data_IF_990434948369
#
_entry.id   IF_990434948369
#
_cell.length_a   1.000
_cell.length_b   1.000
_cell.length_c   1.000
_cell.angle_alpha   90.00
_cell.angle_beta   90.00
_cell.angle_gamma   90.00
#
_symmetry.space_group_name_H-M   'P 1'
#
loop_
_entity.id
_entity.type
_entity.pdbx_description
1 polymer ?
#
# COMPACT_ATOMS: atom_id res chain seq x y z
N UNK A 1 -21.53 5.63 5.67
CA UNK A 1 -20.04 4.85 5.65
C UNK A 1 -19.20 5.48 4.88
N UNK A 2 -18.66 6.42 4.98
CA UNK A 2 -17.99 7.10 3.98
C UNK A 2 -16.30 6.41 3.48
N UNK A 3 -16.12 5.17 2.80
CA UNK A 3 -14.88 5.31 2.41
C UNK A 3 -14.33 6.72 1.81
N UNK A 4 -12.85 6.51 2.01
CA UNK A 4 -11.75 7.08 0.72
C UNK A 4 -11.39 8.52 1.75
N UNK A 5 -9.87 8.42 2.49
CA UNK A 5 -8.72 9.64 2.16
C UNK A 5 -7.86 9.14 1.41
N UNK A 6 -7.48 9.16 -0.02
CA UNK A 6 -6.33 9.00 -0.72
C UNK A 6 -5.56 10.57 -0.38
N UNK A 7 -4.92 10.50 0.38
CA UNK A 7 -4.18 11.92 0.72
C UNK A 7 -2.40 12.01 0.32
N UNK A 8 -2.91 11.78 -1.41
CA UNK A 8 -1.29 11.93 -2.02
C UNK A 8 -1.25 13.24 -2.02
N UNK A 9 0.01 13.23 -0.40
CA UNK A 9 0.57 14.26 -0.29
C UNK A 9 2.18 13.67 -0.45
N UNK A 10 3.06 14.19 -0.90
CA UNK A 10 4.73 14.81 -1.07
C UNK A 10 5.44 13.05 -1.98
N UNK A 11 4.83 11.87 -1.80
CA UNK A 11 5.82 11.10 -2.61
C UNK A 11 4.68 10.48 -3.33
N UNK A 12 5.43 10.30 -4.94
CA UNK A 12 4.56 10.15 -6.32
C UNK A 12 3.90 8.65 -5.91
N UNK A 13 4.69 7.82 -4.89
CA UNK A 13 4.14 6.45 -4.84
C UNK A 13 3.38 5.58 -4.01
N UNK A 14 3.33 6.80 -2.70
CA UNK A 14 2.85 6.52 -1.50
C UNK A 14 1.17 6.55 -1.16
N UNK A 15 0.84 6.21 -0.58
CA UNK A 15 -1.06 5.55 -0.52
C UNK A 15 -1.23 5.02 0.76
N UNK A 16 -2.47 5.94 1.20
CA UNK A 16 -3.13 5.17 2.76
C UNK A 16 -4.24 5.35 2.43
N UNK A 17 -4.51 3.56 2.48
CA UNK A 17 -6.06 3.48 2.51
C UNK A 17 -6.66 2.37 3.35
N UNK A 18 -7.79 3.55 3.80
CA UNK A 18 -8.68 2.99 5.30
C UNK A 18 -10.11 2.51 5.22
N UNK A 19 -10.50 1.24 5.88
CA UNK A 19 -11.82 0.43 6.11
C UNK A 19 -12.73 1.33 7.56
N UNK A 20 -12.46 2.77 7.27
CA UNK A 20 -13.27 3.04 9.08
C UNK A 20 -14.32 2.37 9.35
N UNK A 21 -15.17 1.50 8.79
CA UNK A 21 -15.93 0.16 9.18
C UNK A 21 -15.33 -0.54 10.26
N UNK A 22 -13.76 -0.79 10.02
CA UNK A 22 -13.07 -1.70 10.77
C UNK A 22 -12.03 -1.18 11.51
N UNK A 23 -11.73 -0.09 11.56
CA UNK A 23 -10.52 0.91 11.64
C UNK A 23 -9.16 0.45 11.24
N UNK A 24 -8.98 -0.17 9.69
CA UNK A 24 -7.79 -1.01 9.45
C UNK A 24 -7.65 0.20 8.19
N UNK A 25 -6.42 0.08 8.28
CA UNK A 25 -5.53 0.82 7.14
C UNK A 25 -4.35 -0.19 6.37
N UNK A 26 -4.10 0.01 5.19
CA UNK A 26 -2.99 -0.47 4.53
C UNK A 26 -2.46 1.06 4.06
N UNK A 27 -0.80 1.10 4.50
CA UNK A 27 0.19 1.90 3.71
C UNK A 27 1.22 1.25 2.48
N UNK A 28 0.96 1.56 1.75
CA UNK A 28 1.93 1.48 0.13
C UNK A 28 2.73 2.65 0.24
N UNK A 29 4.35 1.68 0.14
CA UNK A 29 5.17 2.45 -0.37
C UNK A 29 5.74 3.64 0.83
N UNK A 30 5.71 3.17 1.76
CA UNK A 30 5.82 4.15 3.00
C UNK A 30 6.74 5.08 2.85
N UNK A 31 7.12 6.25 2.83
CA UNK A 31 8.37 7.36 3.03
C UNK A 31 8.80 7.16 3.72
N UNK A 32 10.67 7.45 3.70
CA UNK A 32 11.45 7.08 5.00
C UNK A 32 10.77 7.83 6.27
N UNK A 33 10.41 9.18 6.15
CA UNK A 33 9.62 9.46 7.43
C UNK A 33 7.89 9.23 7.38
N UNK A 34 7.66 8.24 8.20
CA UNK A 34 5.92 7.59 8.14
C UNK A 34 5.33 8.18 8.86
N UNK A 35 5.91 9.04 10.10
CA UNK A 35 5.25 10.08 11.31
C UNK A 35 3.80 10.33 10.63
N UNK A 36 3.89 11.61 9.34
CA UNK A 36 2.54 12.08 8.98
C UNK A 36 1.43 11.07 8.84
N UNK A 37 2.29 10.13 8.70
CA UNK A 37 0.72 9.30 7.86
C UNK A 37 0.45 7.78 9.03
N UNK A 38 1.31 7.76 9.94
CA UNK A 38 0.80 7.61 11.29
C UNK A 38 -0.41 8.43 11.85
N UNK A 39 0.05 9.59 12.11
CA UNK A 39 -0.69 10.16 12.69
C UNK A 39 -2.04 10.41 11.64
N UNK A 40 -2.23 10.81 10.47
CA UNK A 40 -3.49 10.61 9.44
C UNK A 40 -4.22 9.41 9.45
N UNK A 41 -3.69 8.32 9.94
CA UNK A 41 -3.96 7.28 10.29
C UNK A 41 -4.70 7.57 11.43
N UNK A 42 -3.92 7.94 12.45
CA UNK A 42 -4.64 7.65 13.83
C UNK A 42 -6.08 8.55 13.87
N UNK A 43 -5.71 10.09 13.07
CA UNK A 43 -7.02 11.06 13.35
C UNK A 43 -8.01 10.92 12.58
N UNK A 44 -8.18 9.66 11.50
CA UNK A 44 -9.24 8.76 10.98
C UNK A 44 -9.64 7.69 12.52
N UNK A 45 -9.33 7.36 13.51
CA UNK A 45 -9.17 6.26 14.30
C UNK A 45 -9.30 4.89 13.10
N UNK A 46 -7.78 5.24 12.54
CA UNK A 46 -7.31 3.70 11.55
C UNK A 46 -6.19 3.56 12.11
N UNK A 47 -5.82 1.93 12.18
CA UNK A 47 -4.54 1.40 12.67
C UNK A 47 -4.00 1.01 11.31
N UNK A 48 -2.70 1.09 11.19
CA UNK A 48 -2.06 0.68 9.63
C UNK A 48 -1.88 -0.65 10.29
N UNK A 49 -2.35 -1.72 9.65
CA UNK A 49 -1.96 -3.24 9.96
C UNK A 49 -1.80 -4.02 8.34
N UNK A 50 -1.64 -3.21 7.44
CA UNK A 50 -0.98 -3.56 6.22
C UNK A 50 0.22 -2.92 5.22
N UNK A 51 0.96 -3.21 5.44
CA UNK A 51 2.09 -2.34 3.90
C UNK A 51 2.58 -3.04 3.10
N UNK A 52 2.42 -2.47 1.93
CA UNK A 52 3.07 -2.57 1.04
C UNK A 52 3.73 -2.34 0.13
N UNK A 53 4.59 -2.66 -0.47
CA UNK A 53 6.16 -2.32 -0.98
C UNK A 53 5.89 -2.96 -2.62
N UNK A 54 5.51 -1.88 -3.45
CA UNK A 54 5.10 -2.17 -4.93
C UNK A 54 6.31 -2.23 -5.69
N UNK A 55 7.70 -2.41 -5.05
CA UNK A 55 8.82 -2.30 -5.83
C UNK A 55 8.93 -1.67 -7.04
N UNK A 56 8.59 -0.06 -6.86
CA UNK A 56 8.34 0.96 -7.86
C UNK A 56 9.83 1.79 -7.23
N UNK A 57 10.25 1.49 -5.53
CA UNK A 57 11.46 2.48 -5.09
C UNK A 57 12.00 1.58 -4.14
N UNK A 58 13.06 1.75 -4.57
CA UNK A 58 14.26 1.01 -3.59
C UNK A 58 14.11 0.53 -2.43
N UNK A 59 13.59 -0.31 -1.41
CA UNK A 59 13.04 -0.32 -0.21
C UNK A 59 14.17 0.57 0.82
N UNK A 60 15.32 0.43 0.78
CA UNK A 60 16.31 1.05 1.42
C UNK A 60 15.31 2.77 1.49
N UNK A 61 14.80 3.31 0.82
CA UNK A 61 14.27 4.43 0.15
C UNK A 61 13.06 4.29 1.50
N UNK A 62 12.23 3.97 1.78
CA UNK A 62 11.34 3.55 2.11
C UNK A 62 11.03 3.78 3.76
N UNK A 63 9.96 4.22 4.24
CA UNK A 63 9.85 3.92 6.27
C UNK A 63 9.77 2.57 6.75
N UNK A 64 9.22 1.52 5.46
CA UNK A 64 8.85 0.24 6.48
C UNK A 64 8.42 -0.13 7.60
N UNK A 65 10.33 -0.06 7.83
CA UNK A 65 10.97 -1.38 9.11
C UNK A 65 10.34 -0.48 10.28
N UNK A 66 10.24 1.20 10.44
CA UNK A 66 9.24 1.75 11.36
C UNK A 66 8.20 1.74 11.47
N UNK A 67 7.56 1.67 10.22
CA UNK A 67 6.20 1.52 10.97
C UNK A 67 5.79 0.04 11.16
N UNK A 68 6.41 -1.11 10.43
CA UNK A 68 6.21 -2.60 11.18
C UNK A 68 6.70 -2.48 12.80
N UNK A 69 8.00 -1.56 13.11
CA UNK A 69 8.41 -2.04 14.31
C UNK A 69 7.33 -1.57 15.49
N UNK A 70 6.52 0.11 14.85
CA UNK A 70 5.40 0.71 16.12
C UNK A 70 4.45 0.17 15.75
N UNK A 71 3.83 -0.81 14.66
CA UNK A 71 2.16 -0.95 14.15
C UNK A 71 2.44 -2.66 14.60
N UNK A 72 3.04 -3.57 14.27
CA UNK A 72 3.34 -5.14 13.96
C UNK A 72 2.47 -4.94 12.56
N UNK A 73 2.36 -4.28 11.67
CA UNK A 73 1.84 -4.85 10.92
C UNK A 73 2.68 -5.64 9.36
N UNK A 74 1.51 -6.07 9.11
CA UNK A 74 2.22 -6.96 7.91
C UNK A 74 2.45 -6.43 6.99
N UNK A 75 3.93 -7.49 6.53
CA UNK A 75 4.77 -6.54 5.16
C UNK A 75 4.41 -7.77 3.76
N UNK A 76 3.77 -7.27 2.98
CA UNK A 76 3.63 -7.39 1.52
C UNK A 76 4.24 -6.53 0.49
N UNK A 77 5.37 -7.69 -0.48
CA UNK A 77 5.95 -7.68 -1.33
C UNK A 77 5.69 -8.07 -3.01
N UNK A 78 5.35 -7.41 -3.72
CA UNK A 78 5.50 -6.77 -5.09
C UNK A 78 6.68 -7.37 -5.62
N UNK A 79 6.47 -8.17 -6.62
CA UNK A 79 7.54 -8.40 -7.53
C UNK A 79 9.03 -8.95 -7.15
N UNK A 80 10.07 -9.04 -8.06
CA UNK A 80 11.25 -9.72 -7.51
C UNK A 80 12.18 -8.87 -6.07
N UNK A 81 11.36 -8.35 -5.04
CA UNK A 81 11.90 -7.04 -4.25
C UNK A 81 12.53 -7.92 -3.31
N UNK A 82 13.26 -7.59 -2.49
CA UNK A 82 13.91 -8.51 -1.48
C UNK A 82 13.82 -7.46 -0.34
N UNK A 83 13.61 -7.59 0.97
CA UNK A 83 13.70 -7.06 2.10
C UNK A 83 14.51 -8.39 2.96
N UNK A 84 14.92 -7.25 4.15
CA UNK A 84 15.27 -7.88 5.43
C UNK A 84 14.06 -8.63 6.27
N UNK A 85 13.01 -8.08 6.41
CA UNK A 85 11.60 -8.47 7.20
C UNK A 85 11.30 -9.48 6.68
N UNK A 86 10.21 -10.53 7.42
CA UNK A 86 9.18 -11.54 6.82
C UNK A 86 8.21 -10.81 5.95
N UNK A 87 7.93 -11.42 4.92
CA UNK A 87 7.02 -10.56 4.22
C UNK A 87 6.50 -11.76 3.08
N UNK A 88 4.86 -11.49 2.72
CA UNK A 88 4.39 -11.91 1.84
C UNK A 88 4.66 -11.43 0.49
N UNK A 89 5.30 -12.49 -0.18
CA UNK A 89 4.87 -12.20 -2.37
C UNK A 89 3.80 -12.18 -2.39
N UNK A 90 3.37 -10.89 -3.08
CA UNK A 90 2.27 -11.15 -3.74
C UNK A 90 2.91 -11.39 -5.44
N UNK A 91 1.80 -11.72 -5.97
CA UNK A 91 2.15 -11.71 -7.31
C UNK A 91 0.75 -11.93 -8.33
N UNK A 92 0.87 -11.71 -9.59
CA UNK A 92 -0.55 -11.51 -10.27
C UNK A 92 -1.65 -12.00 -10.07
N UNK A 93 -2.45 -11.43 -9.82
CA UNK A 93 -3.82 -12.54 -9.65
C UNK A 93 -4.13 -12.42 -8.41
N UNK A 94 -3.55 -12.16 -7.50
CA UNK A 94 -3.54 -11.99 -5.57
C UNK A 94 -4.35 -11.16 -5.49
N UNK A 95 -5.66 -11.05 -4.59
CA UNK A 95 -6.72 -10.41 -3.83
C UNK A 95 -6.39 -10.41 -2.61
N UNK A 96 -5.97 -9.13 -1.78
CA UNK A 96 -5.82 -8.81 -0.59
C UNK A 96 -7.16 -8.11 -0.29
N UNK A 97 -7.90 -8.93 1.04
CA UNK A 97 -9.56 -8.31 1.72
C UNK A 97 -8.94 -7.85 2.89
N UNK A 98 -9.25 -6.75 3.20
CA UNK A 98 -9.51 -5.75 4.39
C UNK A 98 -10.78 -5.28 4.74
N UNK A 99 -11.90 -5.86 4.96
CA UNK A 99 -13.23 -5.68 5.34
C UNK A 99 -13.61 -4.44 4.24
N UNK A 100 -14.30 -3.77 3.80
CA UNK A 100 -14.60 -3.18 2.64
C UNK A 100 -13.46 -2.41 1.65
N UNK A 101 -12.35 -3.01 2.07
CA UNK A 101 -11.12 -2.90 0.83
C UNK A 101 -10.64 -4.21 -0.04
N UNK A 102 -10.51 -4.32 -1.22
CA UNK A 102 -10.09 -4.83 -2.12
C UNK A 102 -8.80 -4.79 -3.04
N UNK A 103 -7.42 -4.98 -2.74
CA UNK A 103 -6.17 -4.96 -4.02
C UNK A 103 -6.28 -5.97 -4.39
N UNK A 104 -6.51 -6.18 -5.62
CA UNK A 104 -6.46 -7.25 -6.97
C UNK A 104 -4.86 -7.01 -7.53
N UNK A 105 -3.87 -7.92 -7.66
CA UNK A 105 -2.45 -7.77 -8.58
C UNK A 105 -2.74 -7.62 -9.67
N UNK A 106 -3.08 -6.97 -10.78
CA UNK A 106 -3.07 -6.80 -12.11
C UNK A 106 -2.18 -7.45 -13.07
N UNK A 107 -0.71 -7.15 -12.36
CA UNK A 107 0.58 -7.09 -13.51
C UNK A 107 1.50 -6.90 -12.48
N UNK A 108 2.24 -8.33 -12.29
CA UNK A 108 3.83 -8.34 -11.53
C UNK A 108 4.66 -8.27 -12.66
N UNK A 109 5.38 -6.99 -13.25
CA UNK A 109 5.97 -7.16 -14.39
C UNK A 109 7.67 -7.56 -14.06
N UNK A 110 8.96 -7.24 -14.38
CA UNK A 110 9.67 -7.76 -14.31
C UNK A 110 10.74 -6.40 -12.73
N UNK A 111 10.19 -5.54 -12.68
CA UNK A 111 10.64 -4.50 -11.25
C UNK A 111 9.45 -4.08 -10.19
N UNK A 112 8.00 -4.73 -10.54
CA UNK A 112 7.06 -4.20 -9.65
C UNK A 112 5.78 -4.56 -9.84
N UNK A 113 5.03 -4.60 -9.21
CA UNK A 113 3.71 -4.64 -9.50
C UNK A 113 2.71 -4.08 -9.42
N UNK A 114 1.07 -3.65 -10.23
CA UNK A 114 0.23 -3.16 -10.54
C UNK A 114 -1.00 -3.61 -9.28
N UNK A 115 -1.25 -2.58 -8.95
CA UNK A 115 -2.46 -2.85 -7.58
C UNK A 115 -3.64 -1.94 -8.19
N UNK A 116 -4.62 -2.78 -8.20
CA UNK A 116 -5.67 -2.48 -8.77
C UNK A 116 -6.92 -2.05 -7.14
N UNK A 117 -7.57 -1.24 -6.86
CA UNK A 117 -7.93 -0.81 -5.74
C UNK A 117 -9.60 -1.07 -6.03
N UNK A 118 -10.39 -1.61 -4.94
CA UNK A 118 -11.58 -1.56 -5.32
C UNK A 118 -12.32 -1.31 -3.73
N UNK A 119 -13.75 -1.55 -3.33
CA UNK A 119 -14.43 -1.23 -2.59
C UNK A 119 -15.84 -1.87 -2.88
N UNK A 120 -15.94 -2.74 -1.91
CA UNK A 120 -17.26 -3.71 -2.07
C UNK A 120 -18.19 -2.76 -1.46
N UNK A 121 -18.30 -1.91 -0.94
CA UNK A 121 -19.03 -0.91 -0.43
C UNK A 121 -19.66 -0.10 -1.28
N UNK A 122 -19.09 0.30 -2.23
CA UNK A 122 -18.84 1.56 -3.65
C UNK A 122 -19.08 0.67 -4.67
N UNK A 123 -19.35 1.00 -5.57
CA UNK A 123 -18.86 0.81 -6.95
C UNK A 123 -17.74 1.27 -7.77
N UNK A 124 -17.28 2.20 -6.74
CA UNK A 124 -15.52 2.35 -7.23
C UNK A 124 -14.99 1.74 -8.00
N UNK A 125 -14.13 1.65 -8.10
CA UNK A 125 -12.82 0.96 -9.21
C UNK A 125 -12.04 2.12 -9.74
N UNK A 126 -10.89 2.30 -8.73
CA UNK A 126 -10.21 2.97 -8.77
C UNK A 126 -9.14 1.90 -9.39
N UNK A 127 -8.06 1.96 -10.17
CA UNK A 127 -7.07 1.75 -10.23
C UNK A 127 -6.16 2.37 -10.26
N UNK A 128 -5.80 2.41 -9.32
CA UNK A 128 -4.44 3.35 -9.09
C UNK A 128 -3.19 2.51 -10.11
N UNK A 129 -3.33 3.16 -11.49
CA UNK A 129 -2.70 3.15 -12.78
C UNK A 129 -1.14 4.38 -11.72
N UNK A 130 -0.20 3.97 -10.77
CA UNK A 130 1.17 4.69 -10.76
C UNK A 130 2.06 4.60 -12.02
N UNK A 131 2.16 5.63 -12.80
CA UNK A 131 2.92 5.63 -14.43
C UNK A 131 3.56 4.14 -14.16
N UNK A 132 3.62 3.07 -15.50
CA UNK A 132 5.02 2.87 -16.03
C UNK A 132 5.79 3.83 -16.34
N UNK A 133 6.47 4.27 -15.72
CA UNK A 133 7.48 5.18 -15.95
C UNK A 133 8.63 4.58 -16.61
N UNK A 134 7.95 5.16 -18.17
CA UNK A 134 9.03 5.06 -19.27
C UNK A 134 10.55 4.15 -18.68
N UNK A 135 11.02 3.96 -18.66
CA UNK A 135 12.52 3.71 -18.58
C UNK A 135 13.38 3.64 -20.40
N UNK A 136 14.02 4.77 -20.34
CA UNK A 136 14.43 4.84 -21.60
C UNK A 136 15.33 3.67 -21.80
N UNK A 137 15.09 3.06 -23.53
CA UNK A 137 16.05 2.09 -23.68
C UNK A 137 17.11 2.69 -23.74
#
# INVERSE_FOLDING_TARGET
MTAISVAATGFETTQLLGDPGRGIAVLVDPPANPGPWLLEAARQDLRIRHVILTGQVDPNLLGYRGVIAETGAQLYLGGPLECDLPALRLIAGDVLEFGCLRITIEHAGPHAVQLCLSCTNKSVRECTSVFTNDAPR
#
